data_IF_274571413072
#
_entry.id   IF_274571413072
#
_cell.length_a   1.000
_cell.length_b   1.000
_cell.length_c   1.000
_cell.angle_alpha   90.00
_cell.angle_beta   90.00
_cell.angle_gamma   90.00
#
_symmetry.space_group_name_H-M   'P 1'
#
loop_
_entity.id
_entity.type
_entity.pdbx_description
1 polymer ?
#
# COMPACT_ATOMS: atom_id res chain seq x y z
N UNK A 1 -30.66 53.27 41.32
CA UNK A 1 -30.33 52.02 40.82
C UNK A 1 -30.37 52.17 39.09
N UNK A 2 -29.86 51.98 38.72
CA UNK A 2 -29.82 52.71 36.97
C UNK A 2 -30.19 51.50 36.25
N UNK A 3 -31.23 51.77 35.25
CA UNK A 3 -31.82 50.69 34.39
C UNK A 3 -30.54 51.38 33.03
N UNK A 4 -30.08 50.40 32.25
CA UNK A 4 -29.60 50.84 30.86
C UNK A 4 -30.25 49.85 30.41
N UNK A 5 -31.26 50.60 29.40
CA UNK A 5 -31.61 50.52 27.77
C UNK A 5 -30.39 50.59 26.94
N UNK A 6 -30.21 49.29 26.35
CA UNK A 6 -29.49 49.33 25.00
C UNK A 6 -30.02 49.05 23.86
N UNK A 7 -30.10 50.31 22.67
CA UNK A 7 -30.63 50.00 21.28
C UNK A 7 -30.09 49.01 20.11
N UNK A 8 -30.90 48.73 19.70
CA UNK A 8 -30.89 47.78 18.48
C UNK A 8 -29.88 48.50 17.39
N UNK A 9 -29.21 47.89 16.92
CA UNK A 9 -28.23 48.82 15.72
C UNK A 9 -27.64 47.30 14.63
N UNK A 10 -28.75 47.14 13.80
CA UNK A 10 -28.35 46.10 12.38
C UNK A 10 -27.64 45.97 11.43
N UNK A 11 -26.56 45.16 11.54
CA UNK A 11 -25.58 45.31 10.62
C UNK A 11 -25.20 43.59 10.49
N UNK A 12 -25.39 43.53 9.14
CA UNK A 12 -25.58 42.30 8.33
C UNK A 12 -23.89 41.59 8.53
N UNK A 13 -24.23 39.95 8.62
CA UNK A 13 -23.02 38.88 8.43
C UNK A 13 -22.19 39.40 7.06
N UNK A 14 -21.16 39.63 7.07
CA UNK A 14 -20.06 40.17 6.08
C UNK A 14 -19.39 38.27 6.07
N UNK A 15 -19.51 37.31 5.62
CA UNK A 15 -19.13 36.16 5.27
C UNK A 15 -17.99 36.37 4.53
N UNK A 16 -16.63 35.69 5.14
CA UNK A 16 -15.69 35.94 4.76
C UNK A 16 -15.04 34.65 4.85
N UNK A 17 -15.56 33.49 3.72
CA UNK A 17 -14.83 32.20 3.65
C UNK A 17 -13.98 31.55 4.04
N UNK A 18 -13.53 31.41 4.79
CA UNK A 18 -12.99 29.76 5.36
C UNK A 18 -12.08 28.84 4.20
N UNK A 19 -11.56 29.49 3.60
CA UNK A 19 -11.28 28.48 2.21
C UNK A 19 -9.61 28.11 1.56
N UNK A 20 -8.54 28.36 3.06
CA UNK A 20 -7.30 28.13 3.06
C UNK A 20 -7.12 26.98 3.72
N UNK A 21 -7.80 26.89 4.74
CA UNK A 21 -8.03 25.69 5.50
C UNK A 21 -8.37 24.09 5.27
N UNK A 22 -9.40 24.42 4.53
CA UNK A 22 -9.75 22.97 4.15
C UNK A 22 -9.31 22.28 2.77
N UNK A 23 -8.81 22.87 2.04
CA UNK A 23 -7.50 22.59 0.52
C UNK A 23 -6.66 21.76 1.20
N UNK A 24 -6.12 22.22 2.32
CA UNK A 24 -4.74 22.06 3.34
C UNK A 24 -4.98 20.47 3.69
N UNK A 25 -6.50 20.44 4.36
CA UNK A 25 -6.59 19.45 5.09
C UNK A 25 -7.19 17.95 4.23
N UNK A 26 -8.27 18.88 2.86
CA UNK A 26 -8.24 17.77 1.83
C UNK A 26 -6.81 16.99 1.55
N UNK A 27 -5.90 17.89 1.18
CA UNK A 27 -4.30 17.40 0.44
C UNK A 27 -3.91 16.44 1.64
N UNK A 28 -4.04 16.40 3.23
CA UNK A 28 -3.74 15.60 4.02
C UNK A 28 -4.40 14.35 4.24
N UNK A 29 -5.69 14.56 4.11
CA UNK A 29 -6.62 13.45 3.97
C UNK A 29 -6.49 12.46 2.57
N UNK A 30 -6.24 12.80 1.75
CA UNK A 30 -5.90 12.19 0.43
C UNK A 30 -4.39 11.81 -0.06
N UNK A 31 -4.19 10.66 1.03
CA UNK A 31 -3.02 9.88 0.44
C UNK A 31 -2.08 10.01 -0.08
N UNK A 32 -0.75 9.74 0.38
CA UNK A 32 0.98 9.76 -0.25
C UNK A 32 1.08 9.41 -1.54
N UNK A 33 0.06 8.80 -2.03
CA UNK A 33 -0.03 8.43 -3.58
C UNK A 33 0.03 9.75 -4.40
N UNK A 34 -0.70 10.72 -4.15
CA UNK A 34 -1.47 11.71 -5.06
C UNK A 34 -0.34 12.60 -5.07
N UNK A 35 0.98 12.58 -4.36
CA UNK A 35 2.35 13.03 -5.03
C UNK A 35 3.13 12.28 -5.22
N UNK A 36 3.34 11.10 -5.29
CA UNK A 36 3.90 9.96 -5.99
C UNK A 36 3.52 9.91 -7.23
N UNK A 37 2.32 10.13 -7.56
CA UNK A 37 1.82 10.00 -9.12
C UNK A 37 2.23 11.61 -9.78
N UNK A 38 1.77 12.51 -8.95
CA UNK A 38 2.36 14.06 -9.73
C UNK A 38 4.13 13.75 -10.06
N UNK A 39 4.50 13.47 -8.49
CA UNK A 39 5.80 12.95 -9.07
C UNK A 39 6.72 12.42 -10.28
N UNK A 40 6.00 10.49 -10.17
CA UNK A 40 5.66 9.93 -11.73
C UNK A 40 5.61 10.63 -12.96
N UNK A 41 4.35 11.89 -12.93
CA UNK A 41 4.16 12.35 -13.88
C UNK A 41 5.48 13.30 -14.04
N UNK A 42 6.07 13.85 -13.16
CA UNK A 42 7.22 14.74 -13.40
C UNK A 42 8.93 13.98 -14.25
N UNK A 43 8.93 12.79 -14.18
CA UNK A 43 9.55 11.74 -14.26
C UNK A 43 10.07 11.82 -15.87
N UNK A 44 9.71 12.67 -16.37
CA UNK A 44 10.22 12.71 -17.87
C UNK A 44 9.84 11.84 -18.70
N UNK A 45 9.73 11.82 -20.34
CA UNK A 45 8.73 11.14 -21.07
C UNK A 45 8.19 9.83 -21.10
N UNK A 46 9.21 8.63 -20.91
CA UNK A 46 9.16 7.52 -20.17
C UNK A 46 8.31 6.88 -19.41
N UNK A 47 8.21 7.75 -18.67
CA UNK A 47 7.24 7.45 -17.13
C UNK A 47 6.01 7.56 -17.56
N UNK A 48 5.40 8.67 -18.35
CA UNK A 48 4.55 9.13 -18.45
C UNK A 48 3.63 8.46 -19.68
N UNK A 49 4.33 7.86 -20.62
CA UNK A 49 3.90 7.07 -21.27
C UNK A 49 3.41 5.62 -21.20
N UNK A 50 4.50 5.31 -20.18
CA UNK A 50 3.93 3.75 -19.23
C UNK A 50 2.36 3.88 -18.15
N UNK A 51 2.59 5.25 -17.65
CA UNK A 51 1.37 5.90 -17.00
C UNK A 51 0.31 5.80 -17.24
N UNK A 52 0.13 6.30 -18.97
CA UNK A 52 -1.14 6.48 -19.47
C UNK A 52 -1.74 5.22 -20.81
N UNK A 53 -0.85 3.91 -20.51
CA UNK A 53 -0.52 2.51 -21.27
C UNK A 53 -1.50 1.39 -20.45
N UNK A 54 -1.39 1.85 -18.88
CA UNK A 54 -1.93 1.03 -17.61
C UNK A 54 -2.74 1.43 -16.88
N UNK A 55 -3.56 2.76 -17.48
CA UNK A 55 -4.39 3.13 -16.35
C UNK A 55 -6.28 2.77 -17.11
N UNK A 56 -6.80 2.07 -16.55
CA UNK A 56 -8.24 1.64 -17.27
C UNK A 56 -9.05 2.88 -16.96
N UNK A 57 -9.84 2.90 -18.07
CA UNK A 57 -11.00 3.89 -18.68
C UNK A 57 -12.17 4.69 -17.32
N UNK A 58 -12.07 3.72 -16.48
CA UNK A 58 -12.84 4.17 -14.86
C UNK A 58 -11.96 5.62 -14.43
N UNK A 59 -10.33 5.08 -14.45
CA UNK A 59 -9.57 6.03 -13.46
C UNK A 59 -9.24 7.26 -14.56
N UNK A 60 -8.69 7.11 -15.40
CA UNK A 60 -8.72 8.52 -16.69
C UNK A 60 -10.32 9.14 -16.49
N UNK A 61 -11.70 8.72 -15.92
CA UNK A 61 -12.46 9.73 -16.37
C UNK A 61 -12.88 10.34 -15.06
N UNK A 62 -12.07 10.09 -14.02
CA UNK A 62 -11.90 10.20 -12.31
C UNK A 62 -10.67 11.36 -12.45
N UNK A 63 -9.59 10.91 -13.03
CA UNK A 63 -8.20 11.93 -13.49
C UNK A 63 -9.13 13.36 -14.11
N UNK A 64 -9.90 13.27 -14.79
CA UNK A 64 -10.62 14.19 -15.78
C UNK A 64 -11.75 14.97 -15.12
N UNK A 65 -12.31 14.47 -14.34
CA UNK A 65 -13.10 14.72 -13.09
C UNK A 65 -12.42 15.95 -11.98
N UNK A 66 -11.48 15.40 -11.88
CA UNK A 66 -10.54 16.11 -10.99
C UNK A 66 -9.77 17.27 -11.24
N UNK A 67 -9.77 17.07 -12.51
CA UNK A 67 -8.56 18.57 -13.48
C UNK A 67 -9.78 18.99 -13.44
N UNK A 68 -10.89 19.00 -14.01
CA UNK A 68 -12.30 19.55 -14.37
C UNK A 68 -12.15 21.34 -13.90
N UNK A 69 -12.03 21.35 -12.47
CA UNK A 69 -12.49 22.71 -11.96
C UNK A 69 -11.31 23.58 -12.54
N UNK A 70 -9.84 23.23 -13.22
CA UNK A 70 -8.86 24.27 -13.22
C UNK A 70 -8.71 24.08 -14.71
N UNK A 71 -10.22 23.38 -15.47
CA UNK A 71 -9.98 23.75 -16.88
C UNK A 71 -11.15 24.47 -17.43
N UNK A 72 -12.17 24.90 -16.34
CA UNK A 72 -12.90 26.03 -16.89
C UNK A 72 -12.91 27.16 -17.21
N UNK A 73 -11.14 27.57 -17.29
CA UNK A 73 -10.88 29.09 -17.00
C UNK A 73 -10.04 28.90 -18.22
N UNK A 74 -10.11 28.37 -19.29
CA UNK A 74 -9.93 28.72 -20.62
C UNK A 74 -11.26 28.95 -21.76
N UNK A 75 -11.05 29.56 -22.70
CA UNK A 75 -12.09 30.25 -23.07
C UNK A 75 -12.37 28.90 -24.68
N UNK A 76 -13.61 29.10 -25.26
CA UNK A 76 -13.84 27.84 -26.33
C UNK A 76 -14.08 28.45 -27.26
N UNK A 77 -13.42 27.74 -28.46
CA UNK A 77 -13.39 28.61 -29.68
C UNK A 77 -14.60 28.41 -30.54
N UNK A 78 -15.29 29.13 -31.23
CA UNK A 78 -16.83 28.92 -31.39
C UNK A 78 -16.93 27.89 -32.59
N UNK A 79 -17.73 27.34 -32.35
CA UNK A 79 -18.28 26.04 -33.86
C UNK A 79 -17.84 24.32 -33.82
N UNK A 80 -16.98 24.44 -32.68
CA UNK A 80 -17.15 22.62 -32.53
C UNK A 80 -17.63 21.84 -31.93
N UNK A 81 -17.96 20.33 -32.60
CA UNK A 81 -18.93 19.25 -31.69
C UNK A 81 -18.23 18.97 -31.32
N UNK A 82 -18.82 18.21 -29.79
CA UNK A 82 -18.57 17.46 -28.70
C UNK A 82 -17.56 16.41 -28.90
N UNK A 83 -17.31 15.47 -29.91
CA UNK A 83 -16.17 14.35 -30.34
C UNK A 83 -15.16 15.20 -30.75
N UNK A 84 -14.96 16.12 -31.50
CA UNK A 84 -13.85 16.81 -32.51
C UNK A 84 -13.36 17.82 -30.91
N UNK A 85 -13.96 18.33 -30.02
CA UNK A 85 -13.02 18.38 -28.73
C UNK A 85 -12.81 17.49 -27.62
N UNK A 86 -13.29 16.40 -28.19
CA UNK A 86 -13.12 15.30 -27.01
C UNK A 86 -11.28 15.13 -28.01
N UNK A 87 -11.60 14.87 -29.20
CA UNK A 87 -9.52 14.30 -29.55
C UNK A 87 -8.73 15.65 -29.70
N UNK A 88 -9.47 17.08 -29.52
CA UNK A 88 -8.62 18.72 -29.53
C UNK A 88 -8.21 18.49 -27.82
N UNK A 89 -8.73 17.85 -26.95
CA UNK A 89 -7.93 18.05 -25.84
C UNK A 89 -6.71 16.72 -25.83
N UNK A 90 -7.02 15.13 -26.33
CA UNK A 90 -6.08 14.57 -25.98
C UNK A 90 -4.32 15.10 -26.62
N UNK A 91 -4.77 16.11 -27.85
CA UNK A 91 -3.40 16.14 -28.55
C UNK A 91 -3.20 17.43 -27.28
N UNK A 92 -3.68 18.65 -27.29
CA UNK A 92 -3.52 19.80 -26.72
C UNK A 92 -2.79 19.05 -25.37
N UNK A 93 -3.18 18.42 -24.44
CA UNK A 93 -2.39 17.87 -22.90
C UNK A 93 -1.29 17.48 -23.79
N UNK A 94 -1.37 16.86 -24.87
CA UNK A 94 0.30 15.93 -25.25
C UNK A 94 1.04 17.15 -25.92
N UNK A 95 0.62 17.77 -26.43
CA UNK A 95 0.96 19.26 -26.69
C UNK A 95 1.78 19.99 -25.56
N UNK A 96 0.37 20.01 -24.65
CA UNK A 96 1.33 21.45 -22.93
C UNK A 96 1.82 20.40 -22.47
N UNK A 97 2.16 18.91 -22.47
CA UNK A 97 3.20 18.03 -21.28
C UNK A 97 4.28 17.86 -21.90
N UNK A 98 4.54 17.98 -23.43
CA UNK A 98 5.87 18.61 -24.29
C UNK A 98 6.09 19.85 -24.45
N UNK A 99 5.35 20.86 -24.28
CA UNK A 99 5.69 22.48 -24.22
C UNK A 99 6.49 22.68 -22.98
N UNK A 100 6.32 22.20 -22.09
CA UNK A 100 6.76 22.25 -20.75
C UNK A 100 8.37 21.52 -20.54
N UNK A 101 8.86 20.97 -21.28
CA UNK A 101 9.98 20.00 -21.39
C UNK A 101 10.59 21.39 -22.82
N UNK A 102 11.06 22.25 -21.81
CA UNK A 102 12.02 23.14 -22.59
C UNK A 102 13.75 22.51 -23.34
N UNK A 103 14.13 23.12 -23.89
CA UNK A 103 15.40 22.40 -24.87
C UNK A 103 16.60 21.44 -24.28
N UNK A 104 17.20 20.53 -24.76
CA UNK A 104 18.09 19.89 -24.38
C UNK A 104 19.51 21.09 -24.57
N UNK A 105 20.10 21.38 -23.08
CA UNK A 105 21.53 22.04 -22.54
C UNK A 105 22.58 20.45 -22.66
N UNK A 106 24.08 20.91 -22.98
CA UNK A 106 24.58 19.59 -23.49
C UNK A 106 25.38 18.79 -22.35
N UNK A 107 25.79 17.64 -23.12
CA UNK A 107 25.92 16.69 -22.18
C UNK A 107 26.91 16.86 -21.19
N UNK A 108 26.13 16.89 -19.83
CA UNK A 108 27.77 16.59 -18.60
C UNK A 108 27.25 15.17 -17.87
N UNK A 109 28.53 14.74 -18.52
CA UNK A 109 28.88 13.13 -18.17
C UNK A 109 28.12 12.56 -16.69
N UNK A 110 27.73 11.92 -17.10
CA UNK A 110 27.51 10.86 -15.31
C UNK A 110 28.62 10.36 -14.95
N UNK A 111 28.92 10.24 -13.79
CA UNK A 111 29.63 10.23 -13.42
C UNK A 111 29.66 8.40 -12.95
N UNK A 112 30.83 7.71 -13.53
CA UNK A 112 30.42 5.86 -13.66
C UNK A 112 30.15 5.85 -12.05
N UNK A 113 29.43 4.50 -12.31
CA UNK A 113 29.43 4.32 -11.01
C UNK A 113 30.68 3.27 -10.01
N UNK A 114 30.89 4.11 -8.58
CA UNK A 114 32.02 3.21 -7.86
C UNK A 114 31.47 2.00 -7.96
N UNK A 115 33.14 1.47 -7.85
CA UNK A 115 33.18 -0.21 -8.37
C UNK A 115 32.09 -0.71 -7.27
N UNK A 116 31.57 -2.03 -8.37
CA UNK A 116 31.39 -3.37 -7.40
C UNK A 116 31.76 -4.00 -6.55
N UNK A 117 31.60 -4.17 -5.01
CA UNK A 117 31.70 -4.97 -4.00
C UNK A 117 32.35 -5.82 -4.42
N UNK A 118 33.95 -5.93 -5.11
CA UNK A 118 34.43 -7.55 -5.23
C UNK A 118 34.37 -8.13 -3.67
N UNK A 119 33.07 -9.38 -3.79
CA UNK A 119 33.35 -10.31 -2.54
C UNK A 119 34.41 -10.80 -1.68
N UNK A 120 34.55 -10.71 -0.87
CA UNK A 120 35.71 -10.73 -0.33
C UNK A 120 35.29 -12.14 -0.17
N UNK A 121 36.82 -13.16 -0.53
CA UNK A 121 36.43 -14.62 -0.80
C UNK A 121 37.51 -15.06 0.40
N UNK A 122 36.28 -15.28 1.38
CA UNK A 122 37.35 -16.24 2.77
C UNK A 122 36.30 -15.66 3.89
N UNK A 123 34.89 -15.28 4.21
CA UNK A 123 34.34 -14.70 4.97
C UNK A 123 33.39 -15.51 5.39
N UNK A 124 33.53 -16.45 6.07
CA UNK A 124 32.60 -17.94 6.80
C UNK A 124 30.78 -16.82 6.69
N UNK A 125 29.85 -17.40 5.80
CA UNK A 125 28.59 -16.61 5.57
C UNK A 125 28.17 -16.87 6.95
N UNK A 126 28.27 -15.47 8.28
CA UNK A 126 27.58 -14.91 8.85
C UNK A 126 26.06 -15.44 8.91
N UNK A 127 25.51 -15.71 9.55
CA UNK A 127 24.33 -15.80 9.77
C UNK A 127 24.07 -14.80 10.12
N UNK A 128 22.98 -14.03 9.41
CA UNK A 128 22.61 -12.39 9.12
C UNK A 128 21.81 -12.52 10.62
N UNK A 129 23.05 -11.54 11.25
CA UNK A 129 22.67 -11.45 12.85
C UNK A 129 21.03 -10.74 12.93
N UNK A 130 20.63 -11.34 13.79
CA UNK A 130 18.90 -11.02 14.05
C UNK A 130 18.89 -9.28 14.32
N UNK A 131 17.85 -8.68 13.95
CA UNK A 131 17.79 -7.23 14.45
C UNK A 131 17.83 -7.11 15.68
N UNK A 132 18.72 -6.36 16.81
CA UNK A 132 19.00 -5.53 17.76
C UNK A 132 17.49 -5.55 19.00
N UNK A 133 17.73 -6.61 19.84
CA UNK A 133 16.31 -6.42 21.08
C UNK A 133 15.99 -4.78 20.92
N UNK A 134 14.68 -4.81 21.13
CA UNK A 134 13.76 -3.46 21.03
C UNK A 134 13.61 -2.87 19.95
N UNK A 135 14.33 -3.40 18.95
CA UNK A 135 14.17 -2.62 17.54
C UNK A 135 12.79 -2.77 17.21
N UNK A 136 11.99 -1.30 16.70
CA UNK A 136 10.83 -1.08 16.32
C UNK A 136 10.45 -1.12 14.79
N UNK A 137 9.38 -2.06 14.33
CA UNK A 137 9.69 -2.05 12.79
C UNK A 137 8.00 -1.34 12.48
N UNK A 138 7.77 -0.27 11.87
CA UNK A 138 6.17 0.10 11.51
C UNK A 138 5.83 -0.50 10.45
N UNK A 139 4.48 -1.18 10.07
CA UNK A 139 4.00 -2.01 9.25
C UNK A 139 2.48 -1.55 9.22
N UNK A 140 2.17 -1.78 7.81
CA UNK A 140 1.09 -0.77 7.23
C UNK A 140 0.16 -2.70 6.76
N UNK A 141 0.66 -3.76 6.68
CA UNK A 141 0.32 -4.87 6.43
C UNK A 141 -0.23 -5.98 8.10
N UNK A 142 -0.03 -5.55 9.06
CA UNK A 142 -0.34 -5.92 10.75
C UNK A 142 -1.35 -6.90 10.63
N UNK A 143 -2.48 -6.13 9.64
CA UNK A 143 -3.54 -7.55 10.00
C UNK A 143 -3.69 -8.67 8.93
N UNK A 144 -2.52 -8.96 8.60
CA UNK A 144 -2.12 -10.50 7.84
C UNK A 144 -2.04 -11.69 8.65
N UNK A 145 -1.81 -11.35 9.93
CA UNK A 145 -2.15 -11.96 11.29
C UNK A 145 -3.17 -13.07 11.24
N UNK A 146 -4.27 -12.27 10.57
CA UNK A 146 -5.55 -12.91 10.86
C UNK A 146 -5.85 -13.87 9.76
N UNK A 147 -4.47 -14.61 8.81
CA UNK A 147 -4.41 -14.89 7.65
C UNK A 147 -4.09 -16.68 7.98
N UNK A 148 -3.52 -16.24 9.51
CA UNK A 148 -2.24 -17.05 10.36
C UNK A 148 -3.07 -18.41 10.35
N UNK A 149 -3.84 -19.00 10.43
CA UNK A 149 -4.40 -20.50 10.57
C UNK A 149 -4.41 -21.03 9.30
N UNK A 150 -4.55 -20.65 8.29
CA UNK A 150 -4.64 -21.15 6.62
C UNK A 150 -3.25 -21.19 6.30
N UNK A 151 -2.44 -20.60 6.95
CA UNK A 151 -0.97 -20.22 5.91
C UNK A 151 -0.34 -21.70 5.34
N UNK A 152 -0.39 -22.61 6.60
CA UNK A 152 0.32 -24.11 6.77
C UNK A 152 -0.42 -24.99 5.52
N UNK A 153 -1.83 -25.07 4.97
CA UNK A 153 -2.36 -25.02 4.42
C UNK A 153 -1.94 -24.91 2.84
N UNK A 154 -1.98 -23.40 2.98
CA UNK A 154 -2.02 -22.51 1.87
C UNK A 154 -0.74 -22.91 0.49
N UNK A 155 0.42 -22.99 2.02
CA UNK A 155 1.85 -23.28 1.32
C UNK A 155 1.75 -24.67 0.66
N UNK A 156 0.98 -25.29 1.98
CA UNK A 156 1.11 -27.35 1.19
C UNK A 156 0.41 -27.24 -0.37
N UNK A 157 -0.85 -26.24 -0.18
CA UNK A 157 -1.50 -26.46 -1.86
C UNK A 157 -0.65 -26.04 -2.64
N UNK A 158 0.11 -24.81 -2.22
CA UNK A 158 1.07 -24.17 -3.40
C UNK A 158 2.14 -24.80 -3.86
N UNK A 159 2.41 -25.97 -3.22
CA UNK A 159 3.76 -26.79 -3.15
C UNK A 159 5.40 -25.96 -2.65
N UNK A 160 4.63 -24.85 -1.67
CA UNK A 160 5.51 -24.20 -1.73
C UNK A 160 6.39 -24.88 -0.02
N UNK A 161 5.55 -25.59 0.91
CA UNK A 161 6.09 -26.28 1.92
C UNK A 161 6.25 -27.64 1.99
N UNK A 162 6.78 -28.59 2.14
CA UNK A 162 6.64 -30.05 2.23
C UNK A 162 7.34 -30.55 3.59
N UNK A 163 6.77 -31.48 4.49
CA UNK A 163 7.60 -32.24 5.54
C UNK A 163 7.42 -31.20 6.83
N UNK A 164 6.31 -29.85 6.90
CA UNK A 164 6.78 -28.85 7.86
C UNK A 164 8.03 -27.87 7.75
N UNK A 165 8.29 -27.91 6.51
CA UNK A 165 9.04 -26.76 5.71
C UNK A 165 8.87 -26.07 4.48
N UNK A 166 9.55 -24.89 4.21
CA UNK A 166 9.90 -24.77 2.91
C UNK A 166 10.30 -25.39 2.37
N UNK A 167 10.13 -25.49 1.03
CA UNK A 167 11.01 -26.68 0.03
C UNK A 167 12.45 -25.93 -0.34
N UNK A 168 12.62 -24.47 -0.36
CA UNK A 168 13.88 -24.11 -0.80
C UNK A 168 13.82 -22.58 0.04
N UNK A 169 14.83 -21.61 -0.06
CA UNK A 169 14.68 -20.36 0.08
C UNK A 169 13.67 -19.52 -1.12
N UNK A 170 14.14 -20.01 -2.19
CA UNK A 170 13.00 -19.33 -3.29
C UNK A 170 11.29 -19.38 -2.89
N UNK A 171 11.12 -20.51 -2.53
CA UNK A 171 9.73 -20.93 -1.79
C UNK A 171 9.30 -20.08 -0.72
N UNK A 172 10.48 -19.75 -0.02
CA UNK A 172 9.79 -19.03 0.96
C UNK A 172 9.86 -17.37 0.59
N UNK A 173 10.85 -16.80 0.23
CA UNK A 173 10.67 -15.86 -0.46
C UNK A 173 9.31 -15.50 -1.18
N UNK A 174 9.30 -16.35 -2.56
CA UNK A 174 7.62 -16.39 -3.06
C UNK A 174 6.94 -16.37 -2.09
N UNK A 175 6.70 -17.08 -0.90
CA UNK A 175 5.18 -17.12 0.04
C UNK A 175 5.65 -15.97 0.25
N UNK A 176 6.04 -15.06 1.14
CA UNK A 176 6.26 -13.70 1.51
C UNK A 176 5.69 -12.78 0.93
N UNK A 177 6.14 -12.82 -0.84
CA UNK A 177 5.60 -11.86 -1.65
C UNK A 177 4.23 -12.37 -2.08
N UNK A 178 3.55 -13.46 -1.77
CA UNK A 178 2.30 -13.90 -2.44
C UNK A 178 1.74 -13.54 -0.70
N UNK A 179 1.20 -13.57 -0.01
CA UNK A 179 1.58 -13.27 1.46
C UNK A 179 1.01 -11.49 0.70
N UNK A 180 2.27 -10.89 0.51
CA UNK A 180 1.82 -9.40 0.48
C UNK A 180 0.87 -9.19 -1.08
N UNK A 181 0.67 -9.52 -1.94
CA UNK A 181 -0.45 -10.18 -2.78
C UNK A 181 -1.73 -10.23 -1.83
N UNK A 182 -1.80 -11.40 -1.59
CA UNK A 182 -3.03 -11.37 -0.38
C UNK A 182 -3.37 -10.80 0.32
N UNK A 183 -3.14 -9.71 0.84
CA UNK A 183 -3.38 -8.45 1.81
C UNK A 183 -3.55 -7.30 0.76
N UNK A 184 -2.47 -6.76 0.35
CA UNK A 184 -2.59 -5.60 -0.58
C UNK A 184 -3.58 -5.79 -2.26
N UNK A 185 -3.30 -6.83 -2.71
CA UNK A 185 -3.80 -7.15 -4.17
C UNK A 185 -3.35 -6.99 -5.22
N UNK A 186 -1.95 -6.18 -4.69
CA UNK A 186 -0.65 -6.04 -5.63
C UNK A 186 0.50 -6.55 -5.94
N UNK A 187 1.14 -6.75 -6.76
CA UNK A 187 1.90 -8.15 -7.24
C UNK A 187 3.82 -7.48 -6.83
N UNK A 188 3.35 -5.80 -6.44
CA UNK A 188 5.12 -4.89 -6.49
C UNK A 188 4.75 -4.62 -4.79
N UNK A 189 5.70 -5.07 -4.35
CA UNK A 189 6.18 -4.21 -2.37
C UNK A 189 7.42 -3.76 -2.76
N UNK A 190 7.40 -2.59 -2.06
CA UNK A 190 9.37 -2.43 -1.56
C UNK A 190 9.06 -3.19 -0.13
N UNK A 191 10.90 -3.92 -0.32
CA UNK A 191 11.07 -4.50 0.58
C UNK A 191 10.72 -4.10 2.37
N UNK A 192 10.66 -2.73 2.48
CA UNK A 192 10.82 -1.75 3.81
C UNK A 192 9.40 -2.26 4.58
N UNK A 193 8.49 -2.57 3.19
CA UNK A 193 6.54 -3.34 3.53
C UNK A 193 6.81 -4.82 4.14
N UNK A 194 7.78 -5.28 3.80
CA UNK A 194 7.40 -6.95 4.36
C UNK A 194 7.98 -7.18 5.16
N UNK A 195 8.50 -6.80 6.71
CA UNK A 195 9.08 -7.29 7.56
C UNK A 195 8.38 -8.37 8.14
N UNK A 196 7.07 -8.64 8.44
CA UNK A 196 5.79 -9.30 8.79
C UNK A 196 5.99 -10.18 7.81
N UNK A 197 6.05 -10.27 6.72
CA UNK A 197 5.48 -11.13 5.57
C UNK A 197 7.59 -11.78 5.40
N UNK A 198 8.55 -11.73 5.97
CA UNK A 198 9.90 -12.27 6.69
C UNK A 198 9.45 -13.34 7.61
N UNK A 199 8.95 -12.47 8.44
CA UNK A 199 9.19 -13.42 9.79
C UNK A 199 8.14 -14.95 9.68
N UNK A 200 6.84 -14.21 9.21
CA UNK A 200 5.38 -15.17 8.76
C UNK A 200 6.11 -16.52 8.02
N UNK A 201 7.45 -16.24 7.07
CA UNK A 201 8.11 -17.43 6.28
C UNK A 201 9.04 -18.00 6.90
N UNK A 202 9.69 -17.26 7.97
CA UNK A 202 11.15 -17.61 8.12
C UNK A 202 12.36 -17.52 7.96
N UNK A 203 11.93 -15.88 6.99
CA UNK A 203 12.80 -15.27 6.66
C UNK A 203 14.05 -14.57 7.37
N UNK A 204 14.85 -14.33 7.43
CA UNK A 204 15.79 -13.03 7.72
C UNK A 204 15.28 -11.99 7.85
N UNK A 205 15.68 -11.43 8.26
CA UNK A 205 14.90 -9.67 8.28
C UNK A 205 16.10 -9.42 7.23
N UNK A 206 17.26 -9.31 7.36
CA UNK A 206 18.50 -8.63 5.95
C UNK A 206 17.85 -9.59 4.85
N UNK A 207 16.79 -10.68 4.31
CA UNK A 207 16.98 -11.14 3.85
C UNK A 207 16.52 -10.73 2.06
N UNK A 208 17.11 -10.24 0.93
CA UNK A 208 16.91 -9.52 -0.14
C UNK A 208 15.43 -10.41 -0.52
N UNK A 209 14.47 -9.38 -0.81
CA UNK A 209 13.59 -9.91 -1.78
C UNK A 209 13.21 -9.25 -3.12
N UNK A 210 12.76 -9.87 -4.21
CA UNK A 210 12.12 -9.30 -5.86
C UNK A 210 11.75 -8.37 -5.11
N UNK A 211 11.49 -6.97 -6.14
CA UNK A 211 10.48 -5.86 -5.78
C UNK A 211 8.85 -6.16 -6.50
N UNK A 212 8.86 -6.80 -7.27
CA UNK A 212 7.66 -8.02 -7.78
C UNK A 212 7.72 -9.15 -7.97
N UNK A 213 6.67 -10.02 -8.07
CA UNK A 213 6.19 -10.91 -8.14
C UNK A 213 5.67 -11.20 -9.85
N UNK A 214 5.38 -12.08 -10.45
CA UNK A 214 4.42 -12.27 -11.36
C UNK A 214 3.76 -13.79 -10.71
N UNK A 215 2.50 -13.36 -10.85
CA UNK A 215 1.15 -13.84 -9.63
C UNK A 215 0.55 -14.99 -10.97
N UNK A 216 0.89 -16.15 -10.51
CA UNK A 216 0.43 -17.54 -11.50
C UNK A 216 -1.27 -16.86 -11.37
N UNK A 217 -2.17 -17.64 -12.07
CA UNK A 217 -3.55 -18.03 -12.26
C UNK A 217 -3.61 -18.61 -11.01
N UNK A 218 -3.63 -20.02 -10.92
CA UNK A 218 -3.49 -20.70 -10.14
C UNK A 218 -3.30 -20.31 -8.71
N UNK A 219 -2.07 -18.88 -8.45
CA UNK A 219 -1.74 -18.74 -7.46
C UNK A 219 -2.91 -17.63 -6.80
N UNK A 220 -3.47 -16.43 -7.94
CA UNK A 220 -4.47 -15.77 -7.47
C UNK A 220 -5.79 -16.59 -7.49
N UNK A 221 -6.20 -17.43 -8.15
CA UNK A 221 -7.53 -18.41 -7.47
C UNK A 221 -7.37 -19.05 -6.45
N UNK A 222 -6.44 -19.52 -5.85
CA UNK A 222 -6.11 -20.21 -4.25
C UNK A 222 -5.83 -19.01 -3.82
N UNK A 223 -5.79 -18.29 -3.83
CA UNK A 223 -5.61 -16.92 -2.87
C UNK A 223 -6.96 -16.32 -2.28
N UNK A 224 -7.84 -16.31 -4.04
CA UNK A 224 -8.74 -15.51 -3.95
C UNK A 224 -10.24 -16.55 -3.03
N UNK A 225 -9.70 -17.90 -3.64
CA UNK A 225 -10.31 -18.83 -2.67
C UNK A 225 -10.06 -19.28 -1.00
N UNK A 226 -8.70 -18.76 -0.81
CA UNK A 226 -8.90 -18.67 0.45
C UNK A 226 -9.14 -17.35 1.43
N UNK A 227 -9.21 -16.36 1.16
CA UNK A 227 -9.94 -15.06 1.34
C UNK A 227 -11.33 -15.40 1.13
N UNK A 228 -11.99 -15.92 0.66
CA UNK A 228 -13.38 -15.89 0.29
C UNK A 228 -14.28 -16.97 1.62
N UNK A 229 -13.03 -17.98 1.42
CA UNK A 229 -13.57 -18.95 2.63
C UNK A 229 -13.53 -18.81 4.23
N UNK A 230 -12.02 -17.60 4.24
CA UNK A 230 -12.30 -16.41 5.48
C UNK A 230 -13.27 -16.02 5.92
N UNK A 231 -13.51 -15.00 4.56
CA UNK A 231 -14.82 -14.33 4.88
C UNK A 231 -16.35 -14.99 5.29
N UNK A 232 -16.48 -16.00 4.79
CA UNK A 232 -17.13 -17.19 4.60
C UNK A 232 -17.49 -17.68 6.09
N UNK A 233 -16.34 -18.14 6.62
CA UNK A 233 -16.23 -18.79 7.95
C UNK A 233 -16.71 -17.72 9.32
N UNK A 234 -16.43 -16.37 8.76
CA UNK A 234 -16.33 -15.36 10.02
C UNK A 234 -17.97 -14.26 9.23
N UNK A 235 -18.87 -15.30 9.84
CA UNK A 235 -20.27 -15.59 9.78
C UNK A 235 -20.19 -13.54 9.77
N UNK A 236 -19.85 -12.63 10.73
CA UNK A 236 -19.88 -11.48 11.04
C UNK A 236 -19.82 -10.65 10.06
N UNK A 237 -18.93 -10.66 9.49
CA UNK A 237 -18.90 -9.92 7.78
C UNK A 237 -20.00 -9.57 6.78
N UNK A 238 -20.84 -11.05 6.89
CA UNK A 238 -22.17 -11.06 5.85
C UNK A 238 -21.22 -10.95 4.32
N UNK A 239 -21.54 -10.30 3.81
CA UNK A 239 -21.64 -10.34 1.90
C UNK A 239 -20.42 -8.93 1.42
N UNK A 240 -19.46 -9.16 2.37
CA UNK A 240 -18.26 -8.50 2.42
C UNK A 240 -17.28 -9.15 1.36
N UNK A 241 -16.77 -8.54 0.62
CA UNK A 241 -16.11 -8.60 -0.78
C UNK A 241 -14.38 -8.37 -0.10
N UNK A 242 -13.80 -9.32 -1.21
CA UNK A 242 -12.70 -9.46 -1.06
C UNK A 242 -11.25 -8.10 -0.69
N UNK A 243 -12.12 -7.25 -1.56
CA UNK A 243 -11.14 -5.72 -1.58
C UNK A 243 -11.75 -5.24 -0.08
N UNK A 244 -13.06 -5.28 0.49
CA UNK A 244 -13.41 -4.64 1.54
C UNK A 244 -12.92 -5.47 2.67
N UNK A 245 -12.80 -6.45 2.85
CA UNK A 245 -12.48 -7.11 3.33
C UNK A 245 -10.27 -6.92 4.11
N UNK A 246 -10.16 -6.71 3.18
CA UNK A 246 -8.44 -6.34 2.67
C UNK A 246 -8.71 -5.24 3.34
N UNK A 247 -8.98 -3.93 2.94
CA UNK A 247 -9.11 -2.73 3.60
C UNK A 247 -9.47 -2.31 5.27
N UNK A 248 -11.11 -3.48 5.18
CA UNK A 248 -11.25 -3.08 7.31
C UNK A 248 -9.88 -3.99 7.83
N UNK A 249 -9.61 -5.03 7.63
CA UNK A 249 -9.15 -6.02 8.31
C UNK A 249 -7.62 -6.34 8.07
N UNK A 250 -6.97 -6.65 6.70
CA UNK A 250 -5.87 -7.02 6.17
C UNK A 250 -4.55 -5.67 6.11
N UNK A 251 -5.05 -4.62 5.53
CA UNK A 251 -4.40 -3.77 5.47
C UNK A 251 -4.23 -2.47 6.72
N UNK A 252 -3.75 -3.11 7.85
CA UNK A 252 -3.79 -2.28 8.59
C UNK A 252 -1.87 -1.81 9.67
N UNK A 253 -2.28 -0.48 10.20
CA UNK A 253 -1.03 -0.67 11.06
C UNK A 253 -0.75 -1.08 12.01
N UNK A 254 0.17 -1.13 12.11
CA UNK A 254 1.05 -1.93 13.41
C UNK A 254 2.29 -1.58 13.73
N UNK A 255 2.87 -2.10 15.03
CA UNK A 255 4.31 -1.96 15.19
C UNK A 255 4.80 -3.38 15.78
N UNK A 256 5.87 -3.75 14.71
CA UNK A 256 6.59 -5.04 15.60
C UNK A 256 8.07 -4.71 16.02
N UNK A 257 7.56 -5.28 17.45
CA UNK A 257 9.18 -5.11 18.53
C UNK A 257 9.66 -6.07 18.32
N UNK A 258 10.71 -6.38 18.87
CA UNK A 258 12.16 -7.35 18.57
C UNK A 258 11.95 -7.82 19.96
N UNK A 259 11.84 -8.49 20.57
CA UNK A 259 11.98 -9.12 22.15
C UNK A 259 13.44 -10.17 22.22
N UNK A 260 13.63 -10.67 22.95
CA UNK A 260 14.91 -11.40 23.31
C UNK A 260 14.82 -13.03 22.84
N UNK A 261 13.43 -13.85 23.05
CA UNK A 261 12.87 -15.26 22.62
C UNK A 261 11.86 -15.04 21.49
N UNK A 262 11.31 -13.65 21.35
CA UNK A 262 10.26 -13.42 20.53
C UNK A 262 9.87 -12.11 19.83
N UNK A 263 8.66 -11.96 19.31
CA UNK A 263 8.38 -10.86 18.71
C UNK A 263 6.81 -10.13 18.89
N UNK A 264 6.62 -9.11 19.42
CA UNK A 264 5.25 -8.50 19.90
C UNK A 264 4.99 -7.87 18.65
N UNK A 265 3.77 -8.09 18.23
CA UNK A 265 3.24 -7.49 17.03
C UNK A 265 1.83 -7.05 18.00
N UNK A 266 1.60 -5.37 17.72
CA UNK A 266 0.88 -4.38 17.97
C UNK A 266 0.17 -3.95 16.61
N UNK A 267 -1.57 -4.57 16.68
CA UNK A 267 -2.31 -3.87 15.44
C UNK A 267 -3.24 -2.45 16.23
N UNK A 268 -2.88 -1.78 15.07
CA UNK A 268 -3.51 -0.35 15.64
C UNK A 268 -4.78 -0.40 15.36
N UNK A 269 -5.74 0.26 16.49
CA UNK A 269 -7.27 0.22 16.23
C UNK A 269 -7.81 0.71 15.08
N UNK A 270 -8.94 -0.13 14.88
CA UNK A 270 -9.66 0.89 13.68
C UNK A 270 -11.41 0.67 13.64
N UNK A 271 -12.06 0.87 12.52
CA UNK A 271 -13.70 0.97 12.89
C UNK A 271 -14.33 -0.41 12.64
N UNK A 272 -13.96 -1.21 12.49
CA UNK A 272 -14.92 -2.45 12.42
C UNK A 272 -13.87 -3.67 13.81
N UNK A 273 -13.21 -2.80 14.17
CA UNK A 273 -12.70 -3.77 15.54
C UNK A 273 -13.39 -4.78 16.21
N UNK A 274 -14.82 -4.37 16.83
CA UNK A 274 -16.12 -4.39 17.26
C UNK A 274 -16.24 -6.59 16.47
N UNK A 275 -16.10 -5.98 15.24
CA UNK A 275 -16.30 -7.57 14.53
C UNK A 275 -14.88 -8.71 15.03
N UNK A 276 -14.02 -8.50 15.67
CA UNK A 276 -12.95 -9.14 15.95
C UNK A 276 -13.49 -10.06 17.57
N UNK A 277 -14.23 -9.78 18.15
CA UNK A 277 -14.56 -10.50 19.47
C UNK A 277 -15.61 -11.77 18.68
N UNK A 278 -16.05 -11.65 17.30
CA UNK A 278 -16.82 -12.21 16.68
C UNK A 278 -15.93 -13.55 16.02
N UNK A 279 -14.69 -13.10 15.85
CA UNK A 279 -13.59 -14.26 15.02
C UNK A 279 -13.80 -16.02 15.61
N UNK A 280 -13.43 -16.40 14.43
CA UNK A 280 -13.99 -17.86 15.11
C UNK A 280 -12.51 -18.70 15.20
N UNK A 281 -11.66 -18.08 15.28
CA UNK A 281 -10.20 -18.09 15.19
C UNK A 281 -9.54 -17.49 16.22
N UNK A 282 -8.58 -17.74 16.80
CA UNK A 282 -7.42 -17.15 17.80
C UNK A 282 -6.18 -17.12 16.72
N UNK A 283 -5.59 -16.06 17.33
CA UNK A 283 -4.16 -15.45 16.80
C UNK A 283 -2.92 -14.69 17.11
N UNK A 284 -3.65 -14.60 18.44
CA UNK A 284 -2.78 -14.15 19.30
C UNK A 284 -1.19 -14.67 19.67
N UNK A 285 -1.26 -15.74 19.01
CA UNK A 285 0.32 -16.48 19.12
C UNK A 285 0.37 -17.48 17.86
N UNK A 286 1.40 -17.04 17.02
CA UNK A 286 1.73 -17.66 15.67
C UNK A 286 3.14 -18.01 15.51
N UNK A 287 3.21 -19.36 15.26
CA UNK A 287 4.43 -19.88 15.68
C UNK A 287 4.37 -21.07 14.68
N UNK A 288 4.93 -21.22 13.22
CA UNK A 288 5.08 -22.18 12.62
C UNK A 288 6.41 -22.85 12.40
N UNK A 289 6.31 -24.37 12.23
CA UNK A 289 7.59 -25.60 12.15
C UNK A 289 8.86 -24.87 11.44
N UNK A 290 8.70 -24.08 10.76
CA UNK A 290 9.58 -23.15 9.79
C UNK A 290 10.25 -21.81 10.29
N UNK A 291 9.53 -21.23 11.70
CA UNK A 291 9.68 -20.19 12.59
C UNK A 291 11.07 -20.21 13.46
N UNK A 292 11.70 -19.40 13.38
CA UNK A 292 12.39 -19.72 14.63
C UNK A 292 12.10 -19.16 16.40
N UNK A 293 11.24 -17.97 15.61
CA UNK A 293 10.90 -17.57 17.25
C UNK A 293 9.11 -17.22 16.90
N UNK A 294 8.12 -17.38 17.92
CA UNK A 294 7.06 -16.91 17.64
C UNK A 294 6.77 -15.49 17.67
N UNK A 295 5.50 -14.97 17.49
CA UNK A 295 4.47 -13.56 17.08
C UNK A 295 3.82 -13.88 18.26
N UNK A 296 3.87 -12.88 19.53
CA UNK A 296 3.09 -12.66 20.07
C UNK A 296 1.49 -11.19 19.66
N UNK A 297 0.67 -11.37 19.49
CA UNK A 297 -0.02 -10.50 18.73
C UNK A 297 -1.11 -10.14 19.57
N UNK A 298 -0.82 -8.12 19.61
CA UNK A 298 -2.40 -7.38 20.24
C UNK A 298 -2.97 -6.95 19.26
N UNK A 299 -3.97 -6.66 19.56
CA UNK A 299 -4.89 -6.12 18.96
C UNK A 299 -5.82 -5.57 19.76
N UNK A 300 -5.81 -4.09 19.58
CA UNK A 300 -6.23 -2.91 20.31
C UNK A 300 -7.27 -2.86 19.99
N UNK A 301 -8.47 -2.74 21.02
CA UNK A 301 -9.74 -2.35 20.44
C UNK A 301 -9.91 -1.12 21.26
N UNK A 302 -10.58 -0.28 20.80
CA UNK A 302 -11.16 1.09 21.06
C UNK A 302 -12.38 0.27 21.62
#
# INVERSE_FOLDING_TARGET
MAAKTHASKAALPSDTGSTGGARERMLAEQGPWVAATLRGLAAGPGARAALAAHLPDTMLSRLVTLLRPGLAALPPRPGSTEPDRQRHWREALAAAVCKRAGTPGPAAAVPHPAPAQQAVPGVPAREPDPLPEGERLALLNAGMVLMAPYLPRLFGVLGLVADGAFTDTAAAERAALLLQFAVTGVASAPEYQLPLNKLMCGLAAEAPLPLAIEVTEQERATLASLLEAMIATWSALGHTSIDGFRHAFLVRQGELLRGEEDWSLSVAPGPFDMLMDRLPWSFSIIRYPWMKQPIHVTWQRT
#
